data_IF_699869639369
#
_entry.id   IF_699869639369
#
_cell.length_a   1.000
_cell.length_b   1.000
_cell.length_c   1.000
_cell.angle_alpha   90.00
_cell.angle_beta   90.00
_cell.angle_gamma   90.00
#
_symmetry.space_group_name_H-M   'P 1'
#
loop_
_entity.id
_entity.type
_entity.pdbx_description
1 polymer ?
#
# COMPACT_ATOMS: atom_id res chain seq x y z
N UNK A 1 13.64 -28.42 -5.37
CA UNK A 1 14.15 -27.15 -6.61
C UNK A 1 15.28 -26.70 -6.01
N UNK A 2 16.15 -26.69 -6.39
CA UNK A 2 17.77 -25.86 -6.08
C UNK A 2 17.29 -24.21 -6.31
N UNK A 3 17.25 -24.01 -5.22
CA UNK A 3 16.83 -22.31 -5.80
C UNK A 3 18.02 -21.27 -5.80
N UNK A 4 19.48 -21.77 -5.78
CA UNK A 4 20.12 -20.71 -6.31
C UNK A 4 20.87 -21.41 -7.51
N UNK A 5 20.06 -22.19 -8.35
CA UNK A 5 19.82 -22.27 -9.77
C UNK A 5 18.86 -21.76 -10.42
N UNK A 6 17.75 -21.14 -9.53
CA UNK A 6 16.23 -21.37 -9.90
C UNK A 6 16.63 -19.67 -11.00
N UNK A 7 15.77 -19.98 -12.29
CA UNK A 7 15.63 -18.50 -12.89
C UNK A 7 13.87 -17.88 -12.33
N UNK A 8 14.04 -17.00 -11.70
CA UNK A 8 13.58 -15.83 -11.13
C UNK A 8 12.55 -15.16 -11.78
N UNK A 9 11.62 -14.74 -11.11
CA UNK A 9 10.55 -13.39 -11.64
C UNK A 9 10.12 -13.22 -10.49
N UNK A 10 9.97 -11.70 -10.43
CA UNK A 10 9.10 -10.99 -9.59
C UNK A 10 8.30 -10.03 -10.31
N UNK A 11 7.19 -10.14 -10.02
CA UNK A 11 6.08 -9.24 -10.49
C UNK A 11 4.96 -8.74 -9.36
N UNK A 12 4.74 -7.16 -9.73
CA UNK A 12 3.96 -6.47 -9.05
C UNK A 12 3.14 -5.48 -10.39
N UNK A 13 2.21 -5.05 -9.57
CA UNK A 13 1.06 -4.45 -10.37
C UNK A 13 1.60 -4.34 -11.55
N UNK A 14 1.62 -2.34 -11.19
CA UNK A 14 2.30 -1.64 -11.80
C UNK A 14 3.23 -1.05 -11.50
N UNK A 15 4.15 -0.45 -11.85
CA UNK A 15 4.98 1.01 -11.97
C UNK A 15 4.60 2.41 -12.15
N UNK A 16 4.15 3.15 -11.32
CA UNK A 16 3.46 4.24 -12.24
C UNK A 16 3.76 5.63 -11.11
N UNK A 17 4.51 6.18 -11.40
CA UNK A 17 5.79 7.43 -10.81
C UNK A 17 4.53 8.46 -10.05
N UNK A 18 3.50 8.33 -10.28
CA UNK A 18 2.95 8.99 -9.49
C UNK A 18 1.96 8.73 -8.62
N UNK A 19 2.34 7.03 -8.65
CA UNK A 19 1.29 6.36 -7.65
C UNK A 19 2.16 5.69 -6.87
N UNK A 20 3.12 5.79 -6.62
CA UNK A 20 4.56 5.15 -6.14
C UNK A 20 4.04 5.54 -4.72
N UNK A 21 4.27 4.13 -3.82
CA UNK A 21 3.80 3.87 -2.48
C UNK A 21 4.47 2.89 -1.68
N UNK A 22 3.99 2.51 -0.85
CA UNK A 22 4.52 1.48 0.45
C UNK A 22 4.74 0.06 -0.61
N UNK A 23 4.02 -0.42 -1.38
CA UNK A 23 3.67 -1.25 -2.23
C UNK A 23 4.95 -1.60 -3.29
N UNK A 24 5.42 -0.56 -3.76
CA UNK A 24 6.32 -0.49 -4.68
C UNK A 24 7.93 -0.15 -4.40
N UNK A 25 7.53 -0.04 -2.83
CA UNK A 25 8.81 0.35 -2.24
C UNK A 25 9.35 -1.06 -1.38
N UNK A 26 8.07 -2.21 -1.28
CA UNK A 26 8.37 -3.27 -0.71
C UNK A 26 8.77 -4.41 -1.76
N UNK A 27 8.42 -4.15 -3.20
CA UNK A 27 9.00 -4.60 -4.22
C UNK A 27 10.88 -4.16 -4.38
N UNK A 28 10.93 -2.81 -4.52
CA UNK A 28 11.95 -3.06 -4.75
C UNK A 28 12.82 -3.26 -3.39
N UNK A 29 12.52 -3.34 -2.50
CA UNK A 29 13.06 -4.12 -1.39
C UNK A 29 13.08 -6.04 -1.86
N UNK A 30 11.91 -6.11 -2.39
CA UNK A 30 12.58 -8.09 -2.27
C UNK A 30 13.35 -8.02 -3.41
N UNK A 31 13.64 -7.17 -4.48
CA UNK A 31 14.54 -7.25 -5.80
C UNK A 31 15.60 -7.19 -5.11
N UNK A 32 15.88 -6.18 -4.32
CA UNK A 32 17.13 -6.21 -3.99
C UNK A 32 17.53 -7.51 -3.33
N UNK A 33 16.79 -7.78 -2.15
CA UNK A 33 17.11 -9.07 -1.37
C UNK A 33 16.97 -10.42 -2.32
N UNK A 34 16.71 -10.93 -3.27
CA UNK A 34 16.58 -11.72 -4.38
C UNK A 34 18.33 -11.69 -5.14
N UNK A 35 17.97 -10.30 -5.22
CA UNK A 35 19.60 -10.24 -6.47
C UNK A 35 20.69 -10.22 -5.40
N UNK A 36 20.55 -9.85 -3.95
CA UNK A 36 21.66 -9.81 -3.46
C UNK A 36 22.34 -11.64 -3.15
N UNK A 37 20.81 -12.33 -2.81
CA UNK A 37 21.21 -13.39 -1.98
C UNK A 37 21.03 -14.97 -3.38
N UNK A 38 20.48 -14.53 -4.05
CA UNK A 38 20.42 -15.48 -5.11
C UNK A 38 20.90 -15.21 -7.02
N UNK A 39 19.87 -14.81 -7.45
CA UNK A 39 19.88 -14.18 -8.64
C UNK A 39 19.02 -13.24 -9.33
N UNK A 40 19.75 -12.46 -9.91
CA UNK A 40 18.19 -11.06 -10.44
C UNK A 40 17.65 -11.64 -10.92
N UNK A 41 16.23 -11.03 -10.70
CA UNK A 41 14.91 -11.69 -10.73
C UNK A 41 14.30 -10.89 -11.93
N UNK A 42 13.88 -11.59 -13.05
CA UNK A 42 13.32 -11.08 -14.66
C UNK A 42 11.93 -9.67 -13.85
N UNK A 43 11.83 -8.58 -13.89
CA UNK A 43 11.05 -8.16 -13.57
C UNK A 43 9.59 -7.54 -14.88
N UNK A 44 8.23 -7.95 -14.14
CA UNK A 44 7.04 -8.31 -14.92
C UNK A 44 5.94 -7.22 -14.20
N UNK A 45 5.42 -6.25 -14.98
CA UNK A 45 3.73 -5.37 -14.45
C UNK A 45 3.06 -5.52 -15.66
N UNK A 46 2.21 -4.77 -15.02
CA UNK A 46 0.98 -4.54 -15.79
C UNK A 46 1.28 -3.58 -16.71
N UNK A 47 2.00 -2.39 -16.13
CA UNK A 47 2.63 -1.42 -16.71
C UNK A 47 3.21 -0.93 -16.14
N UNK A 48 4.35 -0.02 -16.91
CA UNK A 48 5.75 1.05 -16.05
C UNK A 48 5.40 2.26 -16.91
N UNK A 49 5.70 3.32 -15.72
CA UNK A 49 6.06 4.74 -16.40
C UNK A 49 6.99 5.16 -14.87
N UNK A 50 7.97 4.88 -15.13
CA UNK A 50 8.85 5.01 -13.95
C UNK A 50 9.60 6.32 -14.34
N UNK A 51 10.60 7.23 -13.57
CA UNK A 51 11.34 8.01 -13.90
C UNK A 51 12.83 7.12 -13.93
N UNK A 52 13.56 7.77 -14.59
CA UNK A 52 15.10 7.64 -14.52
C UNK A 52 16.07 6.86 -13.23
N UNK A 53 15.66 7.80 -12.51
CA UNK A 53 16.33 7.61 -11.30
C UNK A 53 15.69 6.20 -10.34
N UNK A 54 14.37 5.95 -10.53
CA UNK A 54 13.53 4.60 -10.43
C UNK A 54 13.88 3.82 -10.65
N UNK A 55 14.46 3.70 -12.49
CA UNK A 55 15.09 2.79 -13.21
C UNK A 55 15.87 2.53 -12.84
N UNK A 56 16.84 3.15 -12.18
CA UNK A 56 18.58 2.87 -12.06
C UNK A 56 18.31 1.95 -10.37
N UNK A 57 17.07 2.29 -9.44
CA UNK A 57 16.73 0.93 -8.21
C UNK A 57 16.48 -0.31 -8.78
N UNK A 58 16.32 -0.34 -9.82
CA UNK A 58 15.95 -1.97 -10.58
C UNK A 58 17.10 -2.15 -11.61
N UNK A 59 18.76 -1.47 -11.29
CA UNK A 59 20.00 -1.82 -12.10
C UNK A 59 19.45 -1.84 -13.81
N UNK A 60 19.30 -0.87 -14.06
CA UNK A 60 18.55 0.01 -15.37
C UNK A 60 17.78 -1.64 -16.20
N UNK A 61 17.21 -2.17 -15.58
CA UNK A 61 16.76 -3.49 -15.85
C UNK A 61 15.30 -3.27 -16.36
N UNK A 62 15.37 -4.02 -18.33
CA UNK A 62 13.81 -3.98 -18.21
C UNK A 62 12.40 -4.58 -17.64
N UNK A 63 11.65 -3.98 -17.44
CA UNK A 63 10.04 -4.19 -17.09
C UNK A 63 9.61 -4.88 -17.85
N UNK A 64 9.33 -6.12 -18.07
CA UNK A 64 8.32 -6.93 -19.25
C UNK A 64 6.48 -6.45 -18.60
N UNK A 65 6.09 -5.77 -19.83
CA UNK A 65 5.07 -5.53 -18.99
C UNK A 65 3.64 -6.38 -20.04
N UNK A 66 2.39 -5.87 -19.72
CA UNK A 66 1.16 -6.74 -20.49
C UNK A 66 0.96 -5.32 -21.35
N UNK A 67 -0.42 -6.11 -22.47
CA UNK A 67 -0.66 -5.21 -23.28
C UNK A 67 -1.41 -3.61 -23.07
N UNK A 68 -1.86 -3.57 -21.82
CA UNK A 68 -2.06 -2.81 -21.13
C UNK A 68 -1.09 -1.60 -21.69
N UNK A 69 -0.10 -1.70 -21.29
CA UNK A 69 1.09 -0.42 -21.74
C UNK A 69 1.22 -0.06 -22.93
N UNK A 70 0.56 -0.29 -23.74
CA UNK A 70 0.53 -0.02 -25.52
C UNK A 70 -1.08 0.82 -25.45
N UNK A 71 -1.49 0.63 -24.79
CA UNK A 71 -3.27 1.39 -24.63
C UNK A 71 -2.83 2.79 -24.48
N UNK A 72 -4.24 3.34 -24.44
CA UNK A 72 -4.14 4.93 -25.01
C UNK A 72 -4.32 5.35 -23.19
N UNK A 73 -3.69 6.39 -22.52
CA UNK A 73 -3.37 6.20 -21.04
C UNK A 73 -2.94 5.23 -20.36
N UNK A 74 -2.31 3.57 -21.07
CA UNK A 74 -2.31 2.10 -19.84
C UNK A 74 -1.03 2.94 -19.06
N UNK A 75 -0.50 3.85 -19.31
CA UNK A 75 0.97 4.13 -18.42
C UNK A 75 0.37 5.12 -17.12
N UNK A 76 -0.25 5.98 -17.29
CA UNK A 76 -0.90 6.64 -16.23
C UNK A 76 -1.72 6.04 -15.76
N UNK A 77 -2.87 5.70 -16.32
CA UNK A 77 -4.56 5.74 -15.56
C UNK A 77 -4.74 3.87 -16.02
N UNK A 78 -3.90 2.97 -15.22
CA UNK A 78 -4.07 1.84 -15.36
C UNK A 78 -5.42 1.20 -15.24
N UNK A 79 -5.77 2.15 -14.00
CA UNK A 79 -7.25 1.68 -13.45
C UNK A 79 -8.28 1.92 -14.06
N UNK A 80 -8.60 3.07 -15.65
CA UNK A 80 -9.38 2.53 -16.71
C UNK A 80 -9.34 1.40 -16.88
N UNK A 81 -8.58 1.03 -17.30
CA UNK A 81 -8.03 -0.56 -17.71
C UNK A 81 -8.85 -2.05 -16.95
N UNK A 82 -9.74 -1.73 -15.85
CA UNK A 82 -9.61 -2.38 -14.96
C UNK A 82 -10.47 -3.66 -15.31
N UNK A 83 -11.95 -3.73 -16.30
CA UNK A 83 -12.49 -4.71 -16.93
C UNK A 83 -11.40 -6.16 -17.69
N UNK A 84 -9.88 -5.19 -18.02
CA UNK A 84 -9.36 -5.91 -19.06
C UNK A 84 -7.76 -6.67 -17.88
N UNK A 85 -7.82 -6.07 -16.94
CA UNK A 85 -6.80 -6.39 -16.12
C UNK A 85 -6.63 -7.87 -15.63
N UNK A 86 -7.97 -8.74 -15.49
CA UNK A 86 -7.73 -9.94 -15.31
C UNK A 86 -7.02 -10.86 -16.63
N UNK A 87 -7.39 -10.18 -18.32
CA UNK A 87 -6.81 -11.06 -18.98
C UNK A 87 -5.43 -10.35 -19.28
N UNK A 88 -5.16 -9.13 -18.97
CA UNK A 88 -4.08 -8.43 -18.97
C UNK A 88 -2.42 -8.83 -18.29
N UNK A 89 -3.37 -9.84 -17.18
CA UNK A 89 -2.01 -10.30 -16.32
C UNK A 89 -1.77 -11.84 -16.66
N UNK A 90 -2.76 -12.97 -16.78
CA UNK A 90 -2.82 -13.55 -17.45
C UNK A 90 -2.18 -14.07 -18.81
N UNK A 91 -1.75 -12.78 -19.87
CA UNK A 91 -0.83 -12.71 -20.73
C UNK A 91 0.50 -13.08 -20.47
N UNK A 92 1.06 -12.60 -19.60
CA UNK A 92 2.00 -12.57 -19.08
C UNK A 92 3.49 -13.77 -19.24
N UNK A 93 4.26 -14.23 -20.18
CA UNK A 93 4.73 -15.56 -20.45
C UNK A 93 5.74 -16.03 -19.12
N UNK A 94 5.35 -16.56 -18.57
CA UNK A 94 5.90 -17.14 -17.23
C UNK A 94 6.72 -18.41 -17.59
N UNK A 95 6.56 -19.13 -18.57
CA UNK A 95 7.17 -20.70 -18.85
C UNK A 95 8.23 -20.70 -18.86
N UNK A 96 9.49 -20.03 -18.96
CA UNK A 96 10.86 -20.23 -18.54
C UNK A 96 11.68 -19.70 -16.91
N UNK A 97 10.55 -19.93 -15.92
CA UNK A 97 10.80 -19.43 -14.87
C UNK A 97 10.67 -20.82 -13.68
N UNK A 98 11.19 -20.82 -13.03
CA UNK A 98 11.27 -21.80 -11.87
C UNK A 98 10.51 -21.64 -10.59
N UNK A 99 10.98 -20.09 -9.95
CA UNK A 99 10.01 -19.22 -9.17
C UNK A 99 9.88 -17.88 -9.74
N UNK A 100 8.00 -18.25 -9.22
CA UNK A 100 7.51 -16.74 -9.22
C UNK A 100 6.76 -16.26 -8.05
N UNK A 101 7.38 -15.05 -7.70
CA UNK A 101 7.19 -14.29 -6.95
C UNK A 101 6.34 -12.95 -7.23
N UNK A 102 5.11 -12.65 -6.31
CA UNK A 102 4.49 -11.80 -6.79
C UNK A 102 3.87 -11.11 -5.58
N UNK A 103 4.13 -9.26 -5.77
CA UNK A 103 3.60 -8.24 -5.09
C UNK A 103 2.52 -7.97 -5.27
N UNK A 104 1.86 -8.39 -4.88
CA UNK A 104 -0.19 -7.93 -5.30
C UNK A 104 -0.63 -7.02 -4.54
N UNK A 105 -1.35 -5.86 -5.12
CA UNK A 105 -2.28 -5.68 -4.39
C UNK A 105 -3.76 -5.38 -5.03
N UNK A 106 -3.63 -6.59 -6.04
CA UNK A 106 -4.76 -6.34 -7.50
C UNK A 106 -4.43 -7.76 -7.81
N UNK A 107 -3.53 -7.66 -8.66
CA UNK A 107 -3.64 -8.56 -9.68
C UNK A 107 -2.56 -9.64 -10.18
N UNK A 108 -1.50 -8.88 -10.22
CA UNK A 108 0.02 -10.00 -9.77
C UNK A 108 -0.11 -11.26 -9.43
N UNK A 109 -0.89 -11.32 -8.49
CA UNK A 109 -0.76 -13.13 -7.51
C UNK A 109 -1.69 -13.69 -8.62
N UNK A 110 -2.25 -13.22 -9.55
CA UNK A 110 -2.84 -13.73 -10.43
C UNK A 110 -2.64 -14.58 -12.19
N UNK A 111 -0.87 -14.22 -11.88
CA UNK A 111 -0.33 -14.90 -13.23
C UNK A 111 -0.70 -16.55 -13.52
N UNK A 112 -0.77 -17.04 -14.72
CA UNK A 112 -0.59 -18.52 -14.81
C UNK A 112 1.06 -19.22 -14.38
N UNK A 113 0.79 -20.11 -13.88
CA UNK A 113 2.29 -20.92 -13.49
C UNK A 113 1.28 -22.55 -14.28
N UNK A 114 3.24 -23.02 -14.21
CA UNK A 114 2.99 -24.89 -14.63
C UNK A 114 2.64 -25.35 -13.17
N UNK A 115 2.49 -26.59 -13.56
CA UNK A 115 2.88 -27.94 -12.40
C UNK A 115 3.79 -28.06 -11.77
N UNK A 116 5.24 -27.11 -12.34
CA UNK A 116 6.90 -27.72 -12.03
C UNK A 116 7.12 -26.10 -11.34
N UNK A 117 6.36 -25.01 -11.39
CA UNK A 117 6.86 -23.71 -10.92
C UNK A 117 6.09 -23.70 -9.56
N UNK A 118 6.65 -22.80 -9.00
CA UNK A 118 6.58 -22.38 -7.53
C UNK A 118 6.45 -20.98 -7.34
N UNK A 119 4.78 -20.49 -7.25
CA UNK A 119 4.39 -19.40 -6.88
C UNK A 119 4.33 -18.95 -5.78
N UNK A 120 4.95 -17.79 -4.81
CA UNK A 120 4.70 -17.37 -3.74
C UNK A 120 4.46 -15.68 -3.92
N UNK A 121 3.26 -15.52 -3.23
CA UNK A 121 2.36 -14.60 -3.65
C UNK A 121 2.52 -13.22 -2.22
N UNK A 122 3.28 -12.28 -2.30
CA UNK A 122 3.38 -12.01 -1.09
C UNK A 122 2.02 -10.63 -1.36
N UNK A 123 0.56 -10.69 -0.43
CA UNK A 123 -0.62 -9.87 -0.66
C UNK A 123 -0.52 -8.99 0.35
N UNK A 124 -0.17 -7.20 -0.40
CA UNK A 124 -1.09 -6.08 0.04
C UNK A 124 -1.67 -5.91 0.60
N UNK A 125 -3.39 -6.56 0.41
CA UNK A 125 -4.70 -6.52 0.20
C UNK A 125 -4.91 -7.33 -1.09
N UNK A 126 -6.36 -7.96 -0.57
CA UNK A 126 -7.24 -8.02 -1.12
C UNK A 126 -8.29 -6.98 -1.97
N UNK A 127 -8.46 -7.23 -3.27
CA UNK A 127 -9.38 -5.84 -3.94
C UNK A 127 -10.26 -5.20 -3.21
N UNK A 128 -9.91 -4.45 -2.35
CA UNK A 128 -10.69 -3.38 -1.57
C UNK A 128 -11.97 -2.75 -1.91
N UNK A 129 -11.98 -2.64 -3.26
CA UNK A 129 -13.00 -2.07 -4.16
C UNK A 129 -13.59 -2.98 -4.58
N UNK A 130 -13.65 -4.11 -4.68
CA UNK A 130 -14.46 -5.73 -5.33
C UNK A 130 -15.09 -5.91 -3.74
N UNK A 131 -14.53 -5.60 -2.27
CA UNK A 131 -15.19 -6.14 -1.11
C UNK A 131 -15.87 -5.12 -0.56
N UNK A 132 -15.23 -4.95 0.91
CA UNK A 132 -15.80 -4.39 1.51
C UNK A 132 -15.61 -2.51 1.45
N UNK A 133 -14.91 -2.34 0.69
CA UNK A 133 -15.15 -1.14 0.38
C UNK A 133 -15.72 -0.47 -1.01
N UNK A 134 -16.79 -1.40 -1.54
CA UNK A 134 -17.64 -1.40 -2.43
C UNK A 134 -18.65 -0.34 -2.80
N UNK A 135 -19.34 -0.15 -1.51
CA UNK A 135 -20.35 0.92 -1.85
C UNK A 135 -19.38 2.16 -1.62
N UNK A 136 -18.57 1.72 -0.57
CA UNK A 136 -17.74 3.25 -0.45
C UNK A 136 -16.90 3.80 -1.73
N UNK A 137 -16.88 3.41 -2.37
CA UNK A 137 -16.14 3.21 -4.39
C UNK A 137 -17.41 3.62 -4.87
N UNK A 138 -18.65 3.48 -5.11
CA UNK A 138 -19.55 3.74 -5.86
C UNK A 138 -20.21 5.34 -5.45
N UNK A 139 -20.13 5.25 -4.05
CA UNK A 139 -21.04 6.36 -3.48
C UNK A 139 -19.88 7.64 -3.98
N UNK A 140 -18.64 7.32 -4.00
CA UNK A 140 -17.85 8.43 -4.62
C UNK A 140 -17.10 8.22 -6.02
N UNK A 141 -17.47 7.79 -6.90
CA UNK A 141 -17.81 8.00 -8.59
C UNK A 141 -18.87 8.58 -8.42
N UNK A 142 -18.65 9.14 -9.89
CA UNK A 142 -19.09 10.06 -10.71
C UNK A 142 -20.74 9.23 -11.33
N UNK A 143 -20.50 7.80 -11.21
CA UNK A 143 -21.58 7.16 -11.39
C UNK A 143 -22.80 6.54 -10.79
N UNK A 144 -22.48 6.98 -9.28
CA UNK A 144 -23.35 7.43 -8.66
C UNK A 144 -24.95 7.32 -9.17
N UNK A 145 -25.90 6.70 -8.44
CA UNK A 145 -27.50 7.25 -9.07
C UNK A 145 -27.55 7.12 -10.31
N UNK A 146 -26.78 6.87 -11.50
CA UNK A 146 -26.78 6.80 -12.88
C UNK A 146 -26.88 5.91 -13.55
N UNK A 147 -27.53 5.52 -14.50
CA UNK A 147 -27.80 4.10 -15.70
C UNK A 147 -26.83 3.27 -15.26
N UNK A 148 -25.36 3.90 -15.70
CA UNK A 148 -23.90 3.13 -15.32
C UNK A 148 -23.64 2.72 -14.29
N UNK A 149 -24.24 2.83 -13.29
CA UNK A 149 -24.05 1.81 -11.90
C UNK A 149 -24.12 0.83 -11.60
N UNK A 150 -25.20 0.23 -12.81
CA UNK A 150 -25.51 -1.28 -12.65
C UNK A 150 -24.42 -2.14 -13.22
N UNK A 151 -24.00 -1.65 -14.23
CA UNK A 151 -22.80 -2.15 -15.15
C UNK A 151 -21.94 -2.16 -14.01
N UNK A 152 -21.67 -0.62 -13.49
CA UNK A 152 -20.27 -1.15 -12.55
C UNK A 152 -20.33 -1.78 -11.23
N UNK A 153 -21.87 -2.34 -10.87
CA UNK A 153 -21.80 -3.36 -9.94
C UNK A 153 -21.57 -4.37 -10.39
N UNK A 154 -22.01 -4.58 -11.55
CA UNK A 154 -21.85 -6.01 -12.62
C UNK A 154 -20.48 -6.09 -12.45
N UNK A 155 -19.74 -5.33 -12.93
CA UNK A 155 -18.14 -5.38 -13.38
C UNK A 155 -17.18 -5.31 -11.64
N UNK A 156 -18.08 -5.12 -10.53
CA UNK A 156 -17.11 -5.00 -9.48
C UNK A 156 -17.71 -7.01 -9.00
N UNK A 157 -18.53 -7.50 -9.70
CA UNK A 157 -19.21 -8.73 -8.96
C UNK A 157 -18.05 -9.60 -9.66
N UNK A 158 -17.74 -9.05 -11.55
CA UNK A 158 -17.09 -10.03 -11.87
C UNK A 158 -15.32 -10.41 -11.36
N UNK A 159 -14.93 -9.16 -10.92
CA UNK A 159 -13.75 -8.73 -10.42
C UNK A 159 -13.80 -9.45 -8.88
N UNK A 160 -14.49 -9.23 -8.23
CA UNK A 160 -14.77 -10.51 -7.16
C UNK A 160 -14.55 -11.30 -7.56
N UNK A 161 -15.57 -12.53 -8.53
CA UNK A 161 -14.94 -13.55 -8.47
C UNK A 161 -13.72 -13.73 -9.40
N UNK A 162 -13.13 -13.40 -9.75
CA UNK A 162 -11.75 -13.36 -10.26
C UNK A 162 -10.72 -13.08 -9.34
N UNK A 163 -10.90 -12.22 -8.05
CA UNK A 163 -9.93 -12.23 -6.98
C UNK A 163 -9.74 -13.52 -5.91
N UNK A 164 -11.16 -13.35 -6.03
CA UNK A 164 -11.46 -14.98 -5.32
C UNK A 164 -10.46 -16.31 -6.25
N UNK A 165 -10.80 -16.56 -7.24
CA UNK A 165 -10.42 -17.58 -7.86
C UNK A 165 -8.86 -17.44 -7.88
N UNK A 166 -8.49 -16.08 -8.53
CA UNK A 166 -6.64 -15.85 -8.75
C UNK A 166 -5.54 -15.47 -7.39
N UNK A 167 -6.53 -15.51 -6.39
CA UNK A 167 -6.30 -15.85 -4.62
C UNK A 167 -6.01 -17.25 -4.83
N UNK A 168 -6.23 -18.42 -5.50
CA UNK A 168 -5.94 -19.70 -5.00
C UNK A 168 -4.92 -20.41 -6.49
N UNK A 169 -4.32 -19.39 -6.95
CA UNK A 169 -3.51 -19.81 -7.48
C UNK A 169 -1.86 -19.59 -7.03
N UNK A 170 -1.60 -19.35 -6.31
CA UNK A 170 -0.08 -19.34 -5.84
C UNK A 170 0.05 -20.29 -4.87
N UNK A 171 0.93 -20.93 -4.64
CA UNK A 171 1.09 -22.37 -3.50
C UNK A 171 1.78 -21.63 -2.24
N UNK A 172 1.95 -20.58 -2.09
CA UNK A 172 1.95 -20.10 -0.84
C UNK A 172 1.65 -18.20 -0.70
N UNK A 173 0.92 -17.94 0.11
CA UNK A 173 0.23 -17.02 0.32
C UNK A 173 1.14 -15.98 1.62
N UNK A 174 1.76 -14.86 1.29
CA UNK A 174 2.32 -13.81 2.25
C UNK A 174 1.48 -12.59 2.56
N UNK A 175 0.87 -12.64 3.93
CA UNK A 175 0.28 -11.21 4.27
C UNK A 175 1.07 -10.40 4.57
N UNK A 176 1.26 -9.07 4.48
CA UNK A 176 2.00 -7.67 5.03
C UNK A 176 1.57 -7.51 6.90
N UNK A 177 0.12 -8.42 7.04
CA UNK A 177 -0.19 -7.61 8.36
C UNK A 177 -1.36 -9.17 8.59
N UNK A 178 -1.43 -8.95 10.36
CA UNK A 178 -2.78 -10.05 10.74
C UNK A 178 -3.71 -9.46 9.94
N UNK A 179 -4.50 -8.36 9.78
CA UNK A 179 -5.07 -7.91 9.17
C UNK A 179 -5.73 -8.01 7.64
N UNK A 180 -4.52 -7.93 6.99
CA UNK A 180 -4.74 -8.27 5.40
C UNK A 180 -4.76 -9.92 5.90
N UNK A 181 -3.87 -10.61 6.56
CA UNK A 181 -4.20 -12.28 6.81
C UNK A 181 -5.95 -12.43 6.80
N UNK A 182 -5.76 -11.99 8.34
CA UNK A 182 -7.71 -11.73 8.23
C UNK A 182 -8.60 -11.76 7.21
N UNK A 183 -8.41 -10.90 6.18
CA UNK A 183 -9.10 -10.56 5.08
C UNK A 183 -8.82 -11.48 3.89
N UNK A 184 -7.63 -12.20 3.72
CA UNK A 184 -7.50 -13.33 2.48
C UNK A 184 -8.10 -14.31 3.28
N UNK A 185 -8.25 -14.69 4.63
CA UNK A 185 -9.07 -15.66 5.67
C UNK A 185 -10.90 -15.39 5.49
N UNK A 186 -10.95 -14.08 5.25
CA UNK A 186 -12.67 -13.83 5.19
C UNK A 186 -12.72 -14.41 3.61
N UNK A 187 -12.38 -13.59 2.25
CA UNK A 187 -12.30 -13.17 1.64
C UNK A 187 -12.37 -14.64 0.68
N UNK A 188 -11.16 -15.12 0.55
CA UNK A 188 -10.51 -16.35 -0.02
C UNK A 188 -10.64 -17.57 0.29
N UNK A 189 -10.97 -17.87 1.79
CA UNK A 189 -10.85 -18.78 2.51
C UNK A 189 -9.54 -19.58 2.71
N UNK A 190 -8.60 -18.89 2.59
CA UNK A 190 -7.14 -19.22 2.82
C UNK A 190 -6.44 -18.70 3.57
N UNK A 191 -5.36 -19.79 3.88
CA UNK A 191 -4.61 -19.28 5.29
C UNK A 191 -3.56 -18.85 4.17
N UNK A 192 -2.59 -18.12 5.60
CA UNK A 192 -1.56 -16.97 4.87
C UNK A 192 -0.76 -16.52 5.94
N UNK A 193 0.61 -16.87 5.93
CA UNK A 193 1.86 -16.80 6.71
C UNK A 193 2.15 -15.28 6.66
N UNK A 194 2.40 -14.51 8.15
CA UNK A 194 2.03 -13.04 8.20
C UNK A 194 3.58 -12.83 8.05
N UNK A 195 4.09 -11.63 7.32
CA UNK A 195 5.79 -11.38 7.28
C UNK A 195 5.18 -9.63 6.52
N UNK A 196 5.60 -8.97 8.10
CA UNK A 196 5.28 -7.32 7.61
C UNK A 196 6.50 -7.17 7.06
N UNK A 197 6.30 -5.65 6.18
CA UNK A 197 7.13 -5.39 5.26
C UNK A 197 8.12 -4.59 5.93
N UNK A 198 9.30 -4.38 5.39
CA UNK A 198 10.42 -4.13 5.96
C UNK A 198 10.26 -2.62 5.67
N UNK A 199 10.51 -1.68 6.97
CA UNK A 199 10.86 0.10 6.69
C UNK A 199 12.32 0.27 7.15
N UNK A 200 12.54 1.28 6.08
CA UNK A 200 14.16 1.54 6.15
C UNK A 200 14.19 2.86 7.75
N UNK A 201 14.05 1.92 8.42
CA UNK A 201 14.21 3.04 10.11
C UNK A 201 15.78 3.52 9.98
N UNK A 202 16.77 3.08 8.92
CA UNK A 202 18.28 3.82 9.32
C UNK A 202 17.83 5.01 9.23
N UNK A 203 16.97 5.38 8.21
CA UNK A 203 16.91 7.40 7.47
C UNK A 203 16.35 7.73 8.72
N UNK A 204 15.88 7.51 9.87
CA UNK A 204 15.04 8.23 10.51
C UNK A 204 16.30 8.64 12.22
N UNK A 205 16.46 9.97 12.36
CA UNK A 205 16.96 9.79 13.53
C UNK A 205 15.93 9.97 14.86
N UNK A 206 16.34 9.73 15.77
CA UNK A 206 15.46 9.61 17.18
C UNK A 206 16.04 10.91 17.53
N UNK A 207 14.88 11.75 18.32
CA UNK A 207 15.10 12.59 19.05
C UNK A 207 14.17 12.94 20.08
N UNK A 208 14.92 13.13 21.85
CA UNK A 208 13.86 13.14 22.34
C UNK A 208 13.51 14.25 22.95
N UNK A 209 13.62 15.70 22.39
CA UNK A 209 13.26 17.04 21.94
C UNK A 209 12.50 16.87 21.20
N UNK A 210 11.11 17.70 21.87
CA UNK A 210 9.91 17.80 20.68
C UNK A 210 9.42 19.05 20.54
N UNK A 211 9.14 19.65 19.55
CA UNK A 211 8.44 20.83 18.98
C UNK A 211 6.75 20.73 19.29
N UNK A 212 6.05 22.01 19.92
CA UNK A 212 4.89 21.82 20.15
C UNK A 212 4.09 22.04 19.23
N UNK A 213 3.76 20.94 17.98
CA UNK A 213 2.99 20.46 16.79
C UNK A 213 2.48 19.32 16.72
N UNK A 214 1.46 18.90 16.14
CA UNK A 214 1.08 17.29 15.83
C UNK A 214 1.35 16.75 14.21
N UNK A 215 1.76 15.62 14.03
CA UNK A 215 2.10 15.86 12.64
C UNK A 215 1.01 14.48 11.92
N UNK A 216 0.59 14.97 10.59
CA UNK A 216 -0.10 14.10 9.91
C UNK A 216 0.74 13.72 8.29
N UNK A 217 1.14 12.71 7.92
CA UNK A 217 1.75 12.33 6.55
C UNK A 217 1.08 11.21 5.78
N UNK A 218 0.12 12.22 5.03
CA UNK A 218 -1.10 11.09 4.30
C UNK A 218 -0.88 11.36 2.61
N UNK A 219 -1.29 10.75 1.88
CA UNK A 219 -2.48 11.12 0.56
C UNK A 219 -3.56 11.60 1.04
N UNK A 220 -3.54 12.79 0.29
CA UNK A 220 -5.04 13.37 0.90
C UNK A 220 -5.95 12.38 0.21
N UNK A 221 -6.39 11.78 0.17
CA UNK A 221 -7.51 10.63 -0.32
C UNK A 221 -8.52 10.50 0.83
N UNK A 222 -9.91 9.49 0.47
CA UNK A 222 -10.99 9.82 1.43
C UNK A 222 -10.86 8.51 2.22
N UNK A 223 -10.28 7.86 2.73
CA UNK A 223 -9.41 6.55 3.39
C UNK A 223 -8.64 6.81 4.15
N UNK A 224 -7.77 7.87 3.80
CA UNK A 224 -7.03 8.54 4.88
C UNK A 224 -7.77 9.22 6.41
N UNK A 225 -9.10 9.43 6.00
CA UNK A 225 -9.51 10.59 6.66
C UNK A 225 -9.41 11.35 7.59
N UNK A 226 -8.45 12.03 6.66
CA UNK A 226 -8.02 13.59 7.45
C UNK A 226 -8.67 14.87 7.78
N UNK A 227 -9.99 14.70 7.08
CA UNK A 227 -11.11 15.18 7.44
C UNK A 227 -11.46 15.03 9.13
N UNK A 228 -11.36 13.84 9.49
CA UNK A 228 -11.75 13.73 10.85
C UNK A 228 -10.15 13.94 11.72
N UNK A 229 -9.37 14.27 11.17
CA UNK A 229 -8.09 14.70 11.94
C UNK A 229 -7.91 16.26 12.11
N UNK A 230 -8.43 16.72 11.35
CA UNK A 230 -8.85 18.29 11.24
C UNK A 230 -9.90 18.49 12.05
N UNK A 231 -11.41 17.84 12.12
CA UNK A 231 -12.59 18.53 12.86
C UNK A 231 -11.89 18.28 14.33
N UNK A 232 -10.97 17.32 14.46
CA UNK A 232 -10.84 17.30 15.88
C UNK A 232 -9.51 18.12 16.38
N UNK A 233 -8.72 18.76 15.50
CA UNK A 233 -7.84 19.89 15.92
C UNK A 233 -8.34 21.08 15.35
N UNK A 234 -9.52 21.25 14.81
CA UNK A 234 -9.90 22.63 15.00
C UNK A 234 -11.03 22.75 16.23
N UNK A 235 -11.63 21.54 16.78
CA UNK A 235 -11.57 21.57 18.70
C UNK A 235 -10.85 22.11 19.43
N UNK A 236 -9.70 21.03 19.20
CA UNK A 236 -8.56 21.07 20.38
C UNK A 236 -7.90 22.28 20.42
N UNK A 237 -7.74 23.13 19.04
CA UNK A 237 -7.30 24.58 18.88
C UNK A 237 -5.32 24.12 18.67
N UNK A 238 -4.92 23.08 18.90
CA UNK A 238 -3.71 22.58 19.04
C UNK A 238 -3.35 22.88 17.15
N UNK A 239 -1.58 23.05 17.40
CA UNK A 239 -0.92 22.94 16.03
C UNK A 239 -0.92 21.87 15.41
N UNK A 240 -1.43 21.88 14.16
CA UNK A 240 -1.21 20.40 13.44
C UNK A 240 -0.08 20.86 11.55
N UNK A 241 0.72 20.18 11.17
CA UNK A 241 1.15 19.83 10.38
C UNK A 241 0.20 18.84 9.90
N UNK A 242 -0.17 19.22 7.94
CA UNK A 242 -0.68 18.02 7.52
C UNK A 242 0.45 17.68 6.24
N UNK A 243 1.30 17.02 6.00
CA UNK A 243 2.07 16.77 4.92
C UNK A 243 1.56 15.94 3.91
N UNK A 244 1.52 16.32 2.43
CA UNK A 244 1.01 15.55 1.59
C UNK A 244 0.25 16.36 0.52
N UNK A 245 -0.39 15.43 -0.65
CA UNK A 245 -1.27 15.78 -1.72
C UNK A 245 -2.43 14.73 -2.08
N UNK A 246 -3.48 15.20 -2.58
CA UNK A 246 -4.09 14.57 -3.15
C UNK A 246 -5.70 15.36 -3.87
N UNK A 247 -6.76 14.34 -4.09
CA UNK A 247 -7.96 15.46 -4.87
C UNK A 247 -8.50 15.95 -3.27
N UNK A 248 -8.36 15.45 -2.39
CA UNK A 248 -9.41 15.91 -1.49
C UNK A 248 -8.83 17.60 -0.62
N UNK A 249 -7.29 17.89 -1.04
CA UNK A 249 -6.69 18.90 -0.89
C UNK A 249 -7.36 20.00 -0.37
N UNK A 250 -8.12 20.33 -1.23
CA UNK A 250 -8.68 22.01 -1.70
C UNK A 250 -10.42 22.04 -0.74
N UNK A 251 -10.58 20.76 -0.45
CA UNK A 251 -11.90 20.19 0.13
C UNK A 251 -11.58 20.40 1.37
N UNK A 252 -10.34 19.92 2.14
CA UNK A 252 -9.61 19.82 3.36
C UNK A 252 -9.36 21.22 4.00
N UNK A 253 -8.47 21.91 3.23
CA UNK A 253 -8.42 23.37 3.33
C UNK A 253 -9.34 24.38 3.81
N UNK A 254 -10.51 24.00 3.33
CA UNK A 254 -11.86 24.81 3.23
C UNK A 254 -12.84 24.55 4.66
N UNK A 255 -12.20 23.50 5.45
CA UNK A 255 -12.58 23.12 6.95
C UNK A 255 -11.47 23.30 7.82
N UNK A 256 -10.15 23.58 7.64
CA UNK A 256 -9.66 23.72 8.77
C UNK A 256 -9.55 25.19 8.83
N UNK A 257 -9.39 25.26 10.02
CA UNK A 257 -8.97 26.38 11.36
C UNK A 257 -7.51 26.90 11.12
N UNK A 258 -7.36 28.43 11.42
CA UNK A 258 -5.56 28.51 11.83
C UNK A 258 -4.64 28.00 11.86
N UNK A 259 -4.66 27.19 13.38
CA UNK A 259 -3.74 26.18 14.04
C UNK A 259 -3.48 24.98 12.89
N UNK A 260 -4.18 24.51 11.44
CA UNK A 260 -3.87 23.56 10.58
C UNK A 260 -2.85 24.73 9.75
N UNK A 261 -1.31 23.43 9.41
CA UNK A 261 -0.80 23.88 8.32
C UNK A 261 -0.58 22.78 7.65
N UNK A 262 -0.64 23.39 6.14
CA UNK A 262 -0.76 22.29 4.67
C UNK A 262 0.61 22.56 4.09
N UNK A 263 1.46 21.69 4.84
CA UNK A 263 2.90 21.92 4.00
C UNK A 263 2.73 21.85 2.82
N UNK A 264 1.98 20.38 2.20
CA UNK A 264 2.20 20.04 0.68
C UNK A 264 2.80 18.87 0.32
N UNK A 265 3.15 18.57 -0.89
CA UNK A 265 4.13 17.92 -0.74
C UNK A 265 5.72 17.72 -0.56
N UNK A 266 5.72 17.21 0.99
CA UNK A 266 6.75 16.89 1.48
C UNK A 266 8.05 16.33 0.65
N UNK A 267 9.61 16.67 0.24
CA UNK A 267 10.68 15.61 0.26
C UNK A 267 10.68 14.59 1.38
N UNK A 268 11.22 13.62 1.10
CA UNK A 268 11.93 12.53 2.08
C UNK A 268 12.68 13.12 3.05
N UNK A 269 13.43 13.83 3.34
CA UNK A 269 14.37 15.10 4.08
C UNK A 269 13.86 15.55 4.98
N UNK A 270 12.29 16.56 4.70
CA UNK A 270 11.20 17.22 5.05
C UNK A 270 10.66 15.90 6.00
N UNK A 271 10.03 15.27 5.48
CA UNK A 271 8.98 14.69 6.42
C UNK A 271 9.79 13.61 7.75
N UNK A 272 11.51 13.34 7.50
CA UNK A 272 11.79 13.18 8.66
C UNK A 272 12.16 13.92 9.48
N UNK A 273 12.67 15.58 9.06
CA UNK A 273 12.86 16.52 9.96
C UNK A 273 11.69 16.70 10.78
N UNK A 274 10.43 16.83 9.87
CA UNK A 274 9.17 16.76 10.78
C UNK A 274 8.67 15.92 11.80
N UNK A 275 8.97 14.71 11.81
CA UNK A 275 8.78 13.31 12.28
C UNK A 275 9.72 13.68 13.35
N UNK A 276 11.21 13.68 13.28
CA UNK A 276 12.24 14.30 14.38
C UNK A 276 11.66 15.16 15.59
N UNK A 277 10.94 15.73 15.20
CA UNK A 277 10.43 16.93 15.97
C UNK A 277 8.87 17.02 16.37
N UNK A 278 7.84 16.36 15.79
CA UNK A 278 6.58 16.62 15.93
C UNK A 278 6.72 16.01 17.83
N UNK A 279 5.24 16.25 18.53
CA UNK A 279 4.91 16.05 19.45
C UNK A 279 4.18 14.25 19.56
N UNK A 280 3.96 14.38 18.20
CA UNK A 280 2.69 13.34 18.03
C UNK A 280 3.09 12.62 16.35
N UNK A 281 2.67 11.81 16.07
CA UNK A 281 2.12 11.74 14.65
C UNK A 281 0.96 11.24 14.68
N UNK A 282 -0.49 11.64 13.99
CA UNK A 282 -1.77 11.75 14.03
C UNK A 282 -2.11 10.44 12.83
N UNK A 283 -3.10 9.74 12.95
CA UNK A 283 -3.86 8.77 11.89
C UNK A 283 -4.69 8.28 12.23
N UNK A 284 -5.92 8.67 10.91
CA UNK A 284 -7.12 8.51 11.52
C UNK A 284 -7.60 7.00 9.80
N UNK A 285 -6.81 6.91 9.60
CA UNK A 285 -7.22 6.01 8.19
C UNK A 285 -7.13 4.55 8.65
N UNK A 286 -7.58 4.05 8.30
CA UNK A 286 -7.51 2.18 8.38
C UNK A 286 -6.32 1.60 7.23
N UNK A 287 -5.39 1.13 7.56
CA UNK A 287 -4.16 0.75 6.71
C UNK A 287 -4.07 -0.60 7.06
N UNK A 288 -3.79 -1.56 5.91
CA UNK A 288 -3.52 -3.50 5.89
C UNK A 288 -2.29 -3.14 6.22
N UNK A 289 -1.28 -2.11 6.76
CA UNK A 289 0.06 -2.18 7.45
C UNK A 289 0.20 -1.09 7.79
N UNK A 290 0.58 -0.04 7.55
CA UNK A 290 0.86 1.49 7.81
C UNK A 290 2.35 1.76 7.85
N UNK A 291 2.90 2.01 6.80
CA UNK A 291 4.66 2.10 7.12
C UNK A 291 4.87 3.53 7.60
N UNK A 292 4.20 4.74 7.55
CA UNK A 292 4.22 6.09 8.03
C UNK A 292 4.23 6.17 9.60
N UNK A 293 2.86 4.97 10.33
CA UNK A 293 3.12 4.81 11.37
C UNK A 293 4.36 5.01 12.01
N UNK A 294 4.95 3.32 11.34
CA UNK A 294 6.05 2.76 11.26
C UNK A 294 7.57 3.79 11.64
N UNK A 295 7.94 4.42 11.07
CA UNK A 295 8.68 5.60 10.68
C UNK A 295 8.26 6.80 11.70
N UNK A 296 7.30 7.33 11.55
CA UNK A 296 7.03 8.33 13.02
C UNK A 296 7.51 7.55 14.27
N UNK A 297 7.34 6.41 14.54
CA UNK A 297 7.90 5.65 15.94
C UNK A 297 9.32 5.33 15.49
N UNK A 298 10.05 5.49 14.85
CA UNK A 298 11.24 4.98 14.43
C UNK A 298 12.21 6.48 14.66
N UNK A 299 11.18 7.57 14.58
CA UNK A 299 11.78 8.80 14.29
C UNK A 299 11.65 9.14 16.07
N UNK A 300 11.09 8.27 17.17
CA UNK A 300 10.44 8.82 18.28
C UNK A 300 8.98 9.40 18.29
N UNK A 301 8.50 9.77 17.83
CA UNK A 301 7.23 10.09 17.55
C UNK A 301 6.35 9.27 18.04
N UNK A 302 5.51 9.12 19.14
CA UNK A 302 4.27 8.42 19.57
C UNK A 302 3.54 8.59 18.60
N UNK A 303 2.46 7.56 18.27
CA UNK A 303 1.22 7.29 17.40
C UNK A 303 -0.18 7.34 18.20
N UNK A 304 -0.79 8.54 17.82
CA UNK A 304 -2.14 8.71 18.22
C UNK A 304 -2.90 8.59 16.58
N UNK A 305 -3.39 6.82 17.02
CA UNK A 305 -3.94 6.33 15.63
C UNK A 305 -5.32 5.65 16.21
N UNK A 306 -6.16 5.60 14.72
CA UNK A 306 -7.43 4.63 14.91
C UNK A 306 -7.00 3.19 15.58
N UNK A 307 -7.92 2.43 16.66
CA UNK A 307 -7.19 0.96 16.59
C UNK A 307 -8.18 0.41 15.94
N UNK A 308 -7.47 -0.03 14.80
CA UNK A 308 -7.97 -0.71 13.37
C UNK A 308 -7.44 -0.97 12.50
N UNK A 309 -7.63 -2.02 11.72
CA UNK A 309 -6.21 -2.20 10.85
C UNK A 309 -4.73 -2.98 11.20
N UNK A 310 -4.21 -2.47 10.23
CA UNK A 310 -2.69 -2.84 10.61
C UNK A 310 -1.35 -2.18 11.89
N UNK A 311 -2.18 -1.17 12.18
CA UNK A 311 -1.92 -0.39 13.66
C UNK A 311 -2.01 -0.87 14.83
N UNK A 312 -3.03 -1.71 14.71
CA UNK A 312 -2.85 -3.07 15.68
C UNK A 312 -1.75 -3.97 15.94
N UNK A 313 -1.06 -4.45 14.81
CA UNK A 313 0.16 -5.04 14.62
C UNK A 313 1.61 -3.94 14.95
N UNK A 314 1.55 -2.79 14.63
CA UNK A 314 2.97 -2.07 14.86
C UNK A 314 2.92 -1.21 16.12
N UNK A 315 1.74 -0.64 16.53
CA UNK A 315 1.50 0.20 17.68
C UNK A 315 1.27 -0.80 19.18
N UNK A 316 2.00 -0.58 20.01
CA UNK A 316 1.98 -0.72 21.15
C UNK A 316 1.01 0.23 21.93
N UNK A 317 -0.13 -0.12 22.16
CA UNK A 317 -0.92 1.25 22.97
C UNK A 317 -1.01 1.08 24.56
N UNK A 318 -0.61 2.40 24.85
CA UNK A 318 -0.38 2.68 26.28
C UNK A 318 -1.48 2.22 27.19
N UNK A 319 -2.71 2.03 26.79
CA UNK A 319 -4.00 2.11 27.18
C UNK A 319 -4.06 0.39 27.36
N UNK A 320 -3.30 -0.25 26.46
CA UNK A 320 -3.64 -1.59 26.70
C UNK A 320 -2.37 -2.30 25.66
N UNK A 321 -1.67 -1.96 27.07
CA UNK A 321 0.25 -2.68 26.72
C UNK A 321 0.14 -4.08 26.32
N UNK A 322 0.82 -4.50 25.18
CA UNK A 322 1.48 -5.90 25.09
C UNK A 322 2.44 -6.01 26.29
N UNK A 323 2.24 -7.69 26.54
CA UNK A 323 2.87 -7.92 27.76
C UNK A 323 4.46 -7.66 27.46
N UNK A 324 5.72 -6.85 28.64
CA UNK A 324 6.82 -6.73 28.12
C UNK A 324 7.55 -5.80 26.66
N UNK A 325 6.51 -4.61 26.30
CA UNK A 325 6.85 -4.52 25.39
C UNK A 325 6.77 -2.63 25.87
N UNK A 326 7.31 -1.73 25.58
CA UNK A 326 7.36 -0.06 25.59
C UNK A 326 6.31 0.36 24.46
N UNK A 327 5.36 1.25 25.57
CA UNK A 327 4.31 1.49 24.24
C UNK A 327 4.79 2.45 23.80
N UNK A 328 4.11 2.66 22.65
CA UNK A 328 5.04 3.80 21.27
C UNK A 328 3.58 4.52 20.78
N UNK A 329 2.06 4.16 21.41
CA UNK A 329 1.22 5.24 21.04
C UNK A 329 -0.04 5.11 21.87
N UNK A 330 -1.18 5.99 21.48
CA UNK A 330 -2.65 5.63 22.04
C UNK A 330 -3.37 5.01 20.52
N UNK A 331 -4.41 4.27 20.58
CA UNK A 331 -4.95 3.89 19.97
C UNK A 331 -6.65 4.26 20.32
N UNK A 332 -7.45 5.03 19.52
CA UNK A 332 -8.58 5.31 19.82
C UNK A 332 -9.46 4.53 19.04
N UNK A 333 -11.08 4.23 19.78
CA UNK A 333 -12.01 3.62 19.46
C UNK A 333 -13.22 4.89 18.54
N UNK A 334 -13.68 4.27 17.21
CA UNK A 334 -14.70 5.04 16.53
C UNK A 334 -15.99 4.50 17.59
#
# INVERSE_FOLDING_TARGET
MDINNAKISLIHDWFIRESLGGAEEVTFLLDKLISENYSEPDLFALTENISEEQFEIFSERKINTSLIQILPFGKEKVQRYLPLIPFAIEQLDLREYDLIISSSHIAAKGVLTSPDQLHISYIHTPMRYAWDQMNTYIERSSLKNSVLEIPLRYLLYKLRSWDFISGHRPDYLIANSQFTSKRIKKYWRLDSKVIHPPVNIKRFSYNSEREDFYLSVNRLVPNKRVDLIIKAFNTLKLPLVIVGDGPEKNKLKKIANSNIIFYGKGTNYNVEKLLSKCRAFVYAGIEDFGIAPVEAMASGAPVIGLGKGGLLDTVNCYTQPKKNKISTGILFKK
#
